data_IF_834560446976
#
_entry.id   IF_834560446976
#
_cell.length_a   1.000
_cell.length_b   1.000
_cell.length_c   1.000
_cell.angle_alpha   90.00
_cell.angle_beta   90.00
_cell.angle_gamma   90.00
#
_symmetry.space_group_name_H-M   'P 1'
#
loop_
_entity.id
_entity.type
_entity.pdbx_description
1 polymer ?
#
# COMPACT_ATOMS: atom_id res chain seq x y z
N UNK A 1 36.84 -7.94 -58.86
CA UNK A 1 36.45 -7.53 -60.26
C UNK A 1 35.24 -9.12 -60.39
N UNK A 2 35.74 -10.17 -59.96
CA UNK A 2 34.89 -11.15 -60.40
C UNK A 2 33.06 -11.12 -59.60
N UNK A 3 33.43 -10.59 -58.63
CA UNK A 3 31.95 -10.37 -58.20
C UNK A 3 31.01 -9.39 -58.63
N UNK A 4 31.37 -8.60 -59.16
CA UNK A 4 30.77 -7.40 -59.87
C UNK A 4 29.88 -8.06 -60.90
N UNK A 5 31.56 -8.84 -62.08
CA UNK A 5 30.66 -9.52 -62.99
C UNK A 5 29.97 -10.61 -62.89
N UNK A 6 29.74 -11.37 -61.79
CA UNK A 6 28.89 -12.13 -61.26
C UNK A 6 27.21 -11.54 -60.92
N UNK A 7 27.44 -10.29 -60.44
CA UNK A 7 26.07 -9.78 -59.87
C UNK A 7 25.63 -9.25 -61.26
N UNK A 8 26.45 -8.45 -61.93
CA UNK A 8 25.68 -7.91 -63.50
C UNK A 8 24.91 -8.75 -64.02
N UNK A 9 25.35 -9.88 -64.42
CA UNK A 9 25.48 -10.94 -65.12
C UNK A 9 24.06 -11.78 -64.28
N UNK A 10 23.98 -12.23 -63.08
CA UNK A 10 22.70 -12.41 -62.63
C UNK A 10 21.50 -11.96 -61.62
N UNK A 11 21.95 -10.54 -61.18
CA UNK A 11 21.14 -9.58 -60.74
C UNK A 11 20.25 -8.69 -61.74
N UNK A 12 19.99 -8.46 -63.38
CA UNK A 12 20.20 -7.60 -64.23
C UNK A 12 20.02 -6.37 -63.91
N UNK A 13 21.11 -5.82 -63.22
CA UNK A 13 21.59 -4.51 -62.83
C UNK A 13 21.87 -3.33 -63.79
N UNK A 14 21.22 -2.61 -64.13
CA UNK A 14 20.97 -1.72 -64.94
C UNK A 14 22.76 -1.15 -65.81
N UNK A 15 23.70 -1.19 -65.03
CA UNK A 15 24.98 -0.27 -65.31
C UNK A 15 26.23 -1.45 -64.05
N UNK A 16 27.10 -1.35 -64.74
CA UNK A 16 28.60 -1.40 -63.77
C UNK A 16 28.65 -0.65 -62.37
N UNK A 17 28.28 0.34 -62.63
CA UNK A 17 28.48 0.87 -61.12
C UNK A 17 27.52 0.21 -59.88
N UNK A 18 26.36 0.36 -60.39
CA UNK A 18 24.79 -0.42 -59.79
C UNK A 18 25.66 -1.89 -59.48
N UNK A 19 26.34 -2.22 -60.40
CA UNK A 19 26.45 -3.87 -59.82
C UNK A 19 27.97 -3.82 -58.96
N UNK A 20 28.84 -2.54 -59.04
CA UNK A 20 29.70 -2.19 -58.33
C UNK A 20 29.27 -2.10 -56.46
N UNK A 21 27.77 -0.74 -56.61
CA UNK A 21 27.49 -0.90 -55.27
C UNK A 21 27.04 -1.95 -54.94
N UNK A 22 26.20 -2.80 -55.31
CA UNK A 22 25.55 -4.30 -54.59
C UNK A 22 27.02 -5.08 -54.17
N UNK A 23 27.66 -5.19 -54.70
CA UNK A 23 28.55 -5.95 -54.81
C UNK A 23 29.75 -5.96 -53.28
N UNK A 24 30.01 -4.61 -53.02
CA UNK A 24 30.35 -3.37 -51.89
C UNK A 24 29.60 -3.42 -50.53
N UNK A 25 28.20 -2.92 -50.69
CA UNK A 25 27.33 -3.17 -49.87
C UNK A 25 27.00 -4.48 -49.45
N UNK A 26 26.56 -4.99 -50.43
CA UNK A 26 26.28 -7.06 -49.74
C UNK A 26 27.58 -7.42 -49.48
N UNK A 27 28.93 -7.46 -49.74
CA UNK A 27 29.95 -7.40 -48.66
C UNK A 27 30.11 -6.54 -47.22
N UNK A 28 29.99 -5.82 -47.31
CA UNK A 28 29.89 -4.72 -45.91
C UNK A 28 28.76 -5.81 -45.34
N UNK A 29 27.43 -5.55 -45.70
CA UNK A 29 26.60 -6.53 -45.03
C UNK A 29 26.38 -7.77 -44.71
N UNK A 30 27.25 -8.83 -45.58
CA UNK A 30 27.66 -10.05 -44.94
C UNK A 30 26.48 -10.68 -46.14
N UNK A 31 25.83 -10.17 -46.85
CA UNK A 31 24.63 -10.83 -47.78
C UNK A 31 25.57 -12.34 -48.37
N UNK A 32 24.62 -13.24 -48.24
CA UNK A 32 25.23 -14.15 -48.86
C UNK A 32 26.05 -15.63 -48.81
N UNK A 33 26.62 -15.19 -47.28
CA UNK A 33 27.09 -16.36 -46.46
C UNK A 33 26.15 -16.90 -45.61
N UNK A 34 25.12 -16.82 -45.96
CA UNK A 34 23.76 -17.52 -45.02
C UNK A 34 22.84 -18.04 -45.87
N UNK A 35 22.11 -19.52 -45.69
CA UNK A 35 21.05 -19.51 -46.89
C UNK A 35 19.87 -18.81 -46.33
N UNK A 36 19.34 -18.15 -45.40
CA UNK A 36 18.49 -17.11 -45.49
C UNK A 36 19.07 -15.74 -46.12
N UNK A 37 20.46 -15.21 -46.98
CA UNK A 37 20.57 -13.69 -47.31
C UNK A 37 20.03 -13.68 -48.38
N UNK A 38 18.72 -14.86 -49.34
CA UNK A 38 18.62 -14.08 -50.54
C UNK A 38 17.28 -12.95 -50.68
N UNK A 39 16.48 -13.10 -49.97
CA UNK A 39 15.77 -11.72 -49.61
C UNK A 39 16.42 -10.65 -49.16
N UNK A 40 17.17 -10.22 -48.57
CA UNK A 40 18.44 -9.07 -48.12
C UNK A 40 18.67 -9.05 -49.37
N UNK A 41 19.13 -9.87 -50.46
CA UNK A 41 20.44 -9.54 -51.75
C UNK A 41 19.18 -8.99 -52.59
N UNK A 42 17.94 -9.50 -52.57
CA UNK A 42 16.43 -9.07 -53.80
C UNK A 42 16.30 -7.27 -53.00
N UNK A 43 16.14 -7.51 -51.75
CA UNK A 43 16.13 -5.91 -51.67
C UNK A 43 17.43 -5.05 -51.75
N UNK A 44 18.52 -5.25 -51.75
CA UNK A 44 19.53 -4.44 -52.18
C UNK A 44 19.28 -4.38 -53.78
N UNK A 45 19.15 -5.15 -54.42
CA UNK A 45 19.38 -5.36 -55.83
C UNK A 45 18.30 -3.89 -56.40
N UNK A 46 17.07 -4.14 -55.22
CA UNK A 46 16.06 -2.75 -55.53
C UNK A 46 16.09 -1.83 -55.46
N UNK A 47 16.57 -1.56 -53.99
CA UNK A 47 17.41 -0.20 -53.04
C UNK A 47 17.93 0.26 -54.20
N UNK A 48 19.26 -0.59 -54.42
CA UNK A 48 20.28 0.07 -55.61
C UNK A 48 19.00 0.19 -56.94
N UNK A 49 18.23 -0.26 -57.60
CA UNK A 49 17.16 0.04 -58.65
C UNK A 49 16.87 1.51 -58.08
N UNK A 50 16.33 1.95 -57.17
CA UNK A 50 15.95 3.08 -56.59
C UNK A 50 16.38 4.16 -56.75
N UNK A 51 17.88 4.02 -56.01
CA UNK A 51 18.56 4.75 -55.72
C UNK A 51 20.36 4.31 -55.92
N UNK A 52 21.06 5.53 -56.42
CA UNK A 52 22.21 4.95 -55.92
C UNK A 52 23.59 5.51 -55.68
N UNK A 53 23.09 6.41 -54.20
CA UNK A 53 23.79 6.80 -53.07
C UNK A 53 23.70 5.91 -52.32
N UNK A 54 25.50 5.78 -51.97
CA UNK A 54 25.76 4.31 -51.27
C UNK A 54 25.22 5.35 -49.60
N UNK A 55 25.46 6.26 -49.34
CA UNK A 55 25.27 7.05 -48.16
C UNK A 55 23.54 6.93 -47.63
N UNK A 56 23.03 6.90 -48.75
CA UNK A 56 21.22 6.73 -48.38
C UNK A 56 21.15 5.11 -48.17
N UNK A 57 22.01 4.38 -49.35
CA UNK A 57 21.36 3.02 -48.81
C UNK A 57 22.29 2.03 -47.62
N UNK A 58 23.28 2.95 -47.25
CA UNK A 58 23.46 2.30 -45.38
C UNK A 58 22.88 2.39 -44.66
N UNK A 59 21.86 3.88 -44.68
CA UNK A 59 20.80 4.57 -43.97
C UNK A 59 19.79 3.66 -44.20
N UNK A 60 19.37 3.47 -45.35
CA UNK A 60 18.00 1.94 -45.24
C UNK A 60 18.27 1.12 -45.09
N UNK A 61 19.76 0.53 -44.97
CA UNK A 61 19.53 -1.24 -45.00
C UNK A 61 20.46 -1.71 -43.38
N UNK A 62 20.96 -0.91 -42.52
CA UNK A 62 21.34 -0.67 -41.50
C UNK A 62 21.39 0.26 -40.81
N UNK A 63 19.78 0.06 -39.97
CA UNK A 63 19.38 0.98 -39.13
C UNK A 63 19.37 0.12 -37.70
N UNK A 64 20.26 0.42 -36.86
CA UNK A 64 20.55 0.16 -35.59
C UNK A 64 19.28 0.45 -33.92
N UNK A 65 18.69 -0.84 -33.51
CA UNK A 65 17.74 -0.26 -32.44
C UNK A 65 18.65 0.44 -31.42
N UNK A 66 18.12 1.50 -31.27
CA UNK A 66 17.81 2.36 -30.04
C UNK A 66 17.72 1.65 -28.73
N UNK A 67 17.89 0.29 -28.63
CA UNK A 67 17.52 -0.19 -27.60
C UNK A 67 18.57 -1.35 -27.52
N UNK A 68 18.91 -2.27 -28.12
CA UNK A 68 19.89 -3.52 -28.04
C UNK A 68 20.82 -3.44 -29.01
N UNK A 69 21.18 -2.25 -29.83
CA UNK A 69 21.82 -1.95 -31.07
C UNK A 69 21.96 -2.94 -32.27
N UNK A 70 21.14 -4.04 -32.18
CA UNK A 70 21.12 -4.85 -33.24
C UNK A 70 20.72 -4.10 -34.61
N UNK A 71 21.16 -3.95 -36.21
CA UNK A 71 20.43 -4.01 -36.43
C UNK A 71 20.16 -4.28 -38.05
N UNK A 72 18.60 -3.65 -38.79
CA UNK A 72 18.42 -4.43 -39.45
C UNK A 72 17.64 -3.31 -40.47
N UNK A 73 17.34 -3.84 -41.60
CA UNK A 73 17.13 -2.88 -42.46
C UNK A 73 15.81 -1.95 -41.56
N UNK A 74 16.42 -0.76 -42.51
CA UNK A 74 14.47 0.54 -42.31
C UNK A 74 13.50 0.34 -41.78
N UNK A 75 12.70 -0.80 -43.13
CA UNK A 75 11.59 -1.08 -43.01
C UNK A 75 11.21 -2.22 -42.24
N UNK A 76 11.80 -2.73 -41.75
CA UNK A 76 11.95 -4.17 -40.84
C UNK A 76 11.75 -3.58 -39.53
N UNK A 77 12.28 -2.05 -38.73
CA UNK A 77 12.33 -1.22 -37.88
C UNK A 77 11.02 -0.78 -37.34
N UNK A 78 10.28 -0.57 -36.29
CA UNK A 78 9.38 0.16 -35.68
C UNK A 78 9.49 1.79 -35.43
N UNK A 79 8.82 2.23 -35.47
CA UNK A 79 8.72 3.50 -35.05
C UNK A 79 8.14 4.25 -34.18
N UNK A 80 7.80 5.06 -33.38
CA UNK A 80 6.90 5.80 -32.92
C UNK A 80 6.29 7.17 -33.07
N UNK A 81 5.15 7.54 -33.17
CA UNK A 81 4.73 8.73 -34.64
C UNK A 81 5.55 10.19 -33.46
N UNK A 82 5.58 9.72 -32.68
CA UNK A 82 6.44 11.10 -31.37
C UNK A 82 7.69 11.42 -31.62
N UNK A 83 8.57 9.93 -31.91
CA UNK A 83 9.91 10.31 -32.09
C UNK A 83 10.65 9.29 -33.25
N UNK A 84 11.91 10.19 -33.57
CA UNK A 84 12.71 9.42 -34.75
C UNK A 84 13.51 8.16 -33.89
N UNK A 85 13.54 7.66 -32.94
CA UNK A 85 13.98 6.56 -32.51
C UNK A 85 13.56 4.72 -33.05
N UNK A 86 14.33 4.34 -33.57
CA UNK A 86 14.28 3.08 -34.51
C UNK A 86 14.48 1.92 -33.48
N UNK A 87 13.50 1.02 -33.38
CA UNK A 87 13.26 -0.04 -32.64
C UNK A 87 12.93 -1.34 -33.36
N UNK A 88 14.26 -1.97 -32.91
CA UNK A 88 13.60 -3.40 -33.43
C UNK A 88 12.52 -4.28 -33.01
N UNK A 89 11.80 -5.13 -33.95
CA UNK A 89 10.53 -5.62 -33.63
C UNK A 89 10.38 -6.24 -31.93
N UNK A 90 11.23 -7.01 -31.91
CA UNK A 90 11.56 -7.36 -30.11
C UNK A 90 11.61 -6.58 -29.24
N UNK A 91 11.96 -5.44 -29.19
CA UNK A 91 12.30 -4.93 -28.37
C UNK A 91 10.98 -3.62 -28.25
N UNK A 92 10.40 -3.46 -29.14
CA UNK A 92 8.82 -3.26 -29.32
C UNK A 92 8.01 -3.65 -28.33
N UNK A 93 8.01 -4.96 -29.26
CA UNK A 93 7.15 -5.94 -28.80
C UNK A 93 6.80 -6.10 -27.33
N UNK A 94 8.07 -6.68 -26.21
CA UNK A 94 8.89 -7.02 -25.28
C UNK A 94 8.46 -5.53 -24.32
N UNK A 95 8.69 -4.42 -25.04
CA UNK A 95 8.52 -3.50 -24.30
C UNK A 95 6.87 -2.80 -23.64
N UNK A 96 6.51 -2.79 -24.81
CA UNK A 96 4.85 -2.81 -25.10
C UNK A 96 4.23 -4.14 -24.18
N UNK A 97 4.33 -5.39 -24.12
CA UNK A 97 4.20 -6.25 -23.61
C UNK A 97 3.93 -6.25 -21.87
N UNK A 98 5.44 -5.81 -21.48
CA UNK A 98 5.40 -5.24 -19.82
C UNK A 98 5.18 -3.88 -19.89
N UNK A 99 5.17 -3.14 -20.49
CA UNK A 99 4.34 -1.43 -20.64
C UNK A 99 3.15 -1.87 -20.03
N UNK A 100 2.49 -2.75 -20.67
CA UNK A 100 0.79 -3.14 -20.71
C UNK A 100 0.49 -4.23 -19.19
N UNK A 101 1.18 -5.10 -18.96
CA UNK A 101 0.87 -5.97 -18.24
C UNK A 101 1.36 -4.89 -16.65
N UNK A 102 2.42 -4.47 -16.49
CA UNK A 102 2.80 -4.01 -15.45
C UNK A 102 2.88 -2.59 -15.28
N UNK A 103 2.71 -1.56 -16.13
CA UNK A 103 3.13 -0.20 -15.86
C UNK A 103 1.45 0.51 -16.33
N UNK A 104 1.71 1.69 -16.09
CA UNK A 104 0.64 2.86 -16.00
C UNK A 104 0.30 2.90 -17.37
N UNK A 105 -0.58 3.45 -18.06
CA UNK A 105 -1.13 4.20 -19.59
C UNK A 105 0.13 4.90 -19.64
N UNK A 106 0.10 6.47 -18.62
CA UNK A 106 1.17 7.12 -18.71
C UNK A 106 2.58 6.70 -19.41
N UNK A 107 3.02 5.34 -18.77
CA UNK A 107 4.53 4.81 -18.87
C UNK A 107 4.86 4.25 -20.06
N UNK A 108 3.65 3.95 -20.81
CA UNK A 108 3.92 3.48 -22.16
C UNK A 108 4.09 4.09 -23.34
N UNK A 109 5.54 5.01 -23.46
CA UNK A 109 6.29 5.83 -24.14
C UNK A 109 7.58 4.99 -24.59
N UNK A 110 8.81 6.44 -25.61
CA UNK A 110 9.65 5.17 -26.17
C UNK A 110 10.22 4.98 -25.34
N UNK A 111 10.92 3.54 -25.33
CA UNK A 111 12.13 2.68 -24.53
C UNK A 111 13.24 3.68 -24.68
N UNK A 112 13.69 4.25 -25.61
CA UNK A 112 14.84 5.11 -25.65
C UNK A 112 14.71 5.93 -25.62
N UNK A 113 13.97 7.29 -25.40
CA UNK A 113 13.67 8.52 -25.55
C UNK A 113 12.83 8.89 -23.99
N UNK A 114 11.56 7.98 -23.86
CA UNK A 114 11.00 8.42 -22.93
C UNK A 114 9.80 9.32 -23.52
N UNK A 115 9.66 9.60 -25.17
CA UNK A 115 8.68 10.71 -25.46
C UNK A 115 7.63 9.81 -25.91
N UNK A 116 6.74 10.90 -26.21
CA UNK A 116 5.98 11.58 -25.74
C UNK A 116 5.52 11.88 -24.41
N UNK A 117 5.71 13.54 -24.01
CA UNK A 117 4.92 13.57 -22.47
C UNK A 117 3.80 13.17 -22.82
N UNK A 118 2.76 12.23 -21.63
CA UNK A 118 1.44 11.73 -21.58
C UNK A 118 1.00 12.80 -20.96
N UNK A 119 1.18 14.07 -20.08
CA UNK A 119 0.68 14.51 -19.43
C UNK A 119 -0.78 15.48 -20.09
N UNK A 120 -0.30 15.61 -21.11
CA UNK A 120 -1.62 16.53 -21.69
C UNK A 120 -2.55 15.23 -22.86
N UNK A 121 -3.73 15.69 -22.56
CA UNK A 121 -4.83 15.12 -22.77
C UNK A 121 -4.86 14.84 -24.49
N UNK A 122 -4.92 15.95 -25.27
CA UNK A 122 -4.79 15.91 -26.90
C UNK A 122 -3.74 15.18 -27.36
N UNK A 123 -2.68 15.63 -26.73
CA UNK A 123 -1.09 14.71 -27.08
C UNK A 123 -1.81 13.39 -27.21
N UNK A 124 -1.93 12.80 -25.62
CA UNK A 124 -2.28 11.39 -25.69
C UNK A 124 -3.06 10.50 -26.32
N UNK A 125 -4.44 11.36 -26.79
CA UNK A 125 -5.29 10.45 -27.86
C UNK A 125 -4.54 10.53 -28.96
N UNK A 126 -4.04 12.21 -29.54
CA UNK A 126 -3.22 11.53 -30.99
C UNK A 126 -2.21 10.10 -31.16
N UNK A 127 -1.57 10.07 -29.93
CA UNK A 127 -0.43 9.26 -29.70
C UNK A 127 -1.22 7.79 -29.76
N UNK A 128 -2.05 7.63 -28.61
CA UNK A 128 -2.56 6.21 -28.70
C UNK A 128 -3.27 6.43 -29.76
N UNK A 129 -4.07 7.18 -30.74
CA UNK A 129 -4.85 6.60 -31.81
C UNK A 129 -3.74 5.79 -33.14
N UNK A 130 -2.44 6.53 -33.02
CA UNK A 130 -1.47 5.77 -33.96
C UNK A 130 -0.93 4.60 -32.96
N UNK A 131 -0.63 4.27 -31.85
CA UNK A 131 0.28 3.55 -31.22
C UNK A 131 -0.67 2.45 -31.29
N UNK A 132 -2.06 2.57 -31.16
CA UNK A 132 -2.91 1.34 -31.29
C UNK A 132 -2.72 0.25 -32.84
N UNK A 133 -2.62 1.33 -33.69
CA UNK A 133 -2.72 0.17 -35.44
C UNK A 133 -1.33 -0.59 -35.29
N UNK A 134 -0.23 -0.37 -34.51
CA UNK A 134 0.95 -1.01 -34.28
C UNK A 134 1.01 -1.97 -32.93
N UNK A 135 0.16 -1.88 -32.30
CA UNK A 135 -0.03 -2.72 -30.99
C UNK A 135 -0.83 -3.64 -31.24
N UNK A 136 -2.09 -3.49 -32.46
CA UNK A 136 -2.52 -4.20 -32.66
C UNK A 136 -2.08 -5.75 -33.64
N UNK A 137 -1.15 -5.30 -34.49
CA UNK A 137 0.14 -6.32 -35.08
C UNK A 137 1.06 -6.76 -33.86
N UNK A 138 1.40 -6.22 -33.52
CA UNK A 138 2.57 -6.66 -32.65
C UNK A 138 2.55 -7.21 -31.44
N UNK A 139 1.33 -6.95 -30.55
CA UNK A 139 0.50 -7.72 -29.34
C UNK A 139 0.09 -8.89 -29.43
N UNK A 140 -0.31 -10.13 -28.43
CA UNK A 140 -0.46 -11.25 -28.71
C UNK A 140 -2.30 -10.22 -28.01
N UNK A 141 -3.44 -11.07 -28.45
CA UNK A 141 -4.86 -10.82 -28.11
C UNK A 141 -5.05 -10.58 -26.99
N UNK A 142 -4.71 -11.19 -26.01
CA UNK A 142 -5.11 -10.59 -24.59
C UNK A 142 -4.43 -9.77 -24.17
N UNK A 143 -2.64 -9.17 -24.16
CA UNK A 143 -2.18 -8.43 -23.98
C UNK A 143 -2.91 -7.13 -24.35
N UNK A 144 -3.16 -7.27 -26.05
CA UNK A 144 -4.12 -6.07 -27.08
C UNK A 144 -5.61 -5.92 -25.79
N UNK A 145 -6.19 -6.78 -25.50
CA UNK A 145 -7.50 -6.34 -25.36
C UNK A 145 -7.35 -5.53 -23.57
N UNK A 146 -6.07 -5.99 -22.73
CA UNK A 146 -5.64 -5.08 -21.71
C UNK A 146 -5.35 -3.87 -21.82
N UNK A 147 -4.70 -3.54 -22.47
CA UNK A 147 -4.23 -2.48 -23.30
C UNK A 147 -5.59 -1.59 -23.97
N UNK A 148 -6.62 -2.34 -24.43
CA UNK A 148 -7.91 -1.71 -24.67
C UNK A 148 -8.78 -1.26 -23.77
N UNK A 149 -8.72 -2.70 -22.53
CA UNK A 149 -9.13 -1.77 -21.46
C UNK A 149 -8.60 -1.11 -20.76
N UNK A 150 -7.44 -0.69 -20.45
CA UNK A 150 -7.06 0.47 -19.88
C UNK A 150 -7.27 1.51 -19.99
N UNK A 151 -7.11 1.70 -21.74
CA UNK A 151 -7.57 3.24 -22.20
C UNK A 151 -9.01 3.48 -21.81
N UNK A 152 -9.68 2.56 -22.09
CA UNK A 152 -11.30 2.70 -21.72
C UNK A 152 -11.29 3.18 -20.14
N UNK A 153 -10.77 2.27 -19.58
CA UNK A 153 -10.39 2.50 -17.82
C UNK A 153 -10.24 4.36 -17.38
N UNK A 154 -9.09 4.61 -18.42
CA UNK A 154 -8.51 6.04 -18.29
C UNK A 154 -9.56 7.26 -18.66
N UNK A 155 -10.57 6.79 -19.71
CA UNK A 155 -11.58 7.50 -19.98
C UNK A 155 -12.74 7.83 -18.83
N UNK A 156 -13.04 6.16 -18.49
CA UNK A 156 -14.01 6.50 -17.72
C UNK A 156 -13.79 6.99 -16.22
N UNK A 157 -12.36 6.85 -15.61
CA UNK A 157 -12.09 7.63 -14.17
C UNK A 157 -12.10 9.02 -14.21
N UNK A 158 -12.33 9.74 -15.53
CA UNK A 158 -12.62 11.29 -15.64
C UNK A 158 -14.24 11.19 -14.93
N UNK A 159 -15.24 10.18 -15.00
CA UNK A 159 -16.36 10.14 -14.83
C UNK A 159 -16.39 10.21 -12.91
N UNK A 160 -17.44 11.33 -12.05
CA UNK A 160 -17.42 11.35 -10.47
C UNK A 160 -17.37 9.80 -10.35
N UNK A 161 -18.67 9.24 -11.05
CA UNK A 161 -19.28 7.79 -10.75
C UNK A 161 -18.60 6.64 -11.52
N UNK A 162 -17.67 6.75 -11.27
CA UNK A 162 -16.80 5.53 -11.97
C UNK A 162 -16.40 4.93 -10.55
N UNK A 163 -16.72 3.49 -10.30
CA UNK A 163 -15.87 2.80 -9.68
C UNK A 163 -15.58 1.09 -9.83
N UNK A 164 -14.33 0.61 -9.16
CA UNK A 164 -13.79 -0.36 -9.65
C UNK A 164 -14.48 -1.29 -8.44
N UNK A 165 -14.40 -2.52 -9.74
CA UNK A 165 -14.92 -4.27 -8.97
C UNK A 165 -13.94 -4.57 -8.28
N UNK A 166 -13.75 -4.87 -6.81
CA UNK A 166 -12.63 -5.20 -6.33
C UNK A 166 -12.29 -6.79 -6.60
N UNK A 167 -13.32 -7.88 -7.32
CA UNK A 167 -13.15 -9.06 -7.28
C UNK A 167 -12.65 -9.50 -8.67
N UNK A 168 -12.58 -8.24 -9.57
CA UNK A 168 -11.80 -8.77 -11.12
C UNK A 168 -11.19 -7.36 -11.76
N UNK A 169 -11.30 -6.66 -10.68
CA UNK A 169 -10.71 -5.15 -11.02
C UNK A 169 -11.17 -4.39 -12.66
N UNK A 170 -12.02 -4.89 -12.55
CA UNK A 170 -13.03 -4.07 -13.99
C UNK A 170 -13.49 -2.45 -13.60
N UNK A 171 -13.76 -1.63 -14.02
CA UNK A 171 -13.82 0.04 -14.09
C UNK A 171 -14.98 0.11 -15.21
N UNK A 172 -16.00 0.98 -14.55
CA UNK A 172 -17.55 1.06 -14.65
C UNK A 172 -17.83 2.08 -14.48
N UNK A 173 -18.76 2.92 -14.60
CA UNK A 173 -20.00 3.89 -14.27
C UNK A 173 -21.24 3.04 -13.89
N UNK A 174 -21.09 4.00 -12.74
CA UNK A 174 -22.44 3.29 -11.61
C UNK A 174 -22.77 4.21 -10.90
N UNK A 175 -24.42 4.48 -10.83
CA UNK A 175 -25.17 5.81 -10.45
C UNK A 175 -25.37 4.92 -8.63
N UNK A 176 -24.81 5.46 -7.69
CA UNK A 176 -24.85 5.07 -6.48
C UNK A 176 -26.34 5.17 -5.92
N UNK A 177 -27.35 5.70 -6.43
CA UNK A 177 -28.77 5.81 -6.40
C UNK A 177 -29.56 4.48 -6.78
N UNK A 178 -29.02 4.04 -7.62
CA UNK A 178 -30.06 2.48 -8.02
C UNK A 178 -29.52 1.24 -7.31
N UNK A 179 -28.68 1.72 -6.21
CA UNK A 179 -28.81 0.08 -4.91
C UNK A 179 -27.51 -0.66 -5.07
N UNK A 180 -26.77 -1.71 -4.82
CA UNK A 180 -25.98 -2.65 -4.86
C UNK A 180 -25.40 -2.91 -6.96
N UNK A 181 -23.84 -2.23 -6.74
CA UNK A 181 -23.29 -2.20 -8.28
C UNK A 181 -23.35 -3.89 -8.65
N UNK A 182 -23.29 -3.94 -9.38
CA UNK A 182 -23.56 -5.12 -10.39
C UNK A 182 -22.34 -5.19 -11.19
N UNK A 183 -20.76 -5.64 -11.09
CA UNK A 183 -19.74 -5.64 -11.94
C UNK A 183 -20.69 -6.26 -13.75
N UNK A 184 -20.23 -5.11 -14.40
CA UNK A 184 -20.68 -6.07 -15.84
C UNK A 184 -19.85 -7.45 -16.39
N UNK A 185 -18.39 -7.74 -15.82
CA UNK A 185 -17.83 -8.28 -16.32
C UNK A 185 -17.98 -9.42 -15.52
N UNK A 186 -18.02 -9.94 -13.89
CA UNK A 186 -17.71 -10.83 -13.51
C UNK A 186 -19.28 -10.72 -12.69
N UNK A 187 -20.54 -10.01 -13.24
CA UNK A 187 -21.61 -10.79 -12.70
C UNK A 187 -21.73 -10.15 -11.26
N UNK A 188 -20.56 -10.20 -10.48
CA UNK A 188 -20.95 -10.23 -9.01
C UNK A 188 -21.52 -8.56 -8.53
N UNK A 189 -22.30 -8.40 -7.52
CA UNK A 189 -23.16 -7.35 -6.71
C UNK A 189 -22.30 -7.06 -5.51
N UNK A 190 -22.08 -5.80 -5.21
CA UNK A 190 -21.05 -5.36 -4.14
C UNK A 190 -22.10 -4.03 -3.97
N UNK A 191 -21.53 -3.42 -2.70
CA UNK A 191 -21.92 -1.84 -2.27
C UNK A 191 -20.83 -0.84 -2.89
N UNK A 192 -21.28 0.01 -3.73
CA UNK A 192 -20.37 0.95 -4.09
C UNK A 192 -19.88 2.07 -3.25
N UNK A 193 -20.20 1.74 -1.89
CA UNK A 193 -19.52 2.71 -0.59
C UNK A 193 -18.85 2.09 -0.38
N UNK A 194 -18.72 0.85 0.53
CA UNK A 194 -17.71 0.00 1.45
C UNK A 194 -17.00 -1.02 0.37
N UNK A 195 -17.34 -1.51 -0.90
CA UNK A 195 -16.99 -2.22 -2.09
C UNK A 195 -17.07 -3.71 -1.33
N UNK A 196 -17.95 -4.15 -0.71
CA UNK A 196 -17.92 -5.51 0.18
C UNK A 196 -19.26 -5.96 -0.90
N UNK A 197 -19.13 -7.75 -1.55
CA UNK A 197 -20.36 -8.18 -1.53
C UNK A 197 -21.78 -8.36 -1.10
N UNK A 198 -22.65 -7.99 -1.86
CA UNK A 198 -24.15 -8.20 -1.55
C UNK A 198 -24.36 -9.86 -1.84
N UNK A 199 -24.88 -10.25 -1.37
CA UNK A 199 -25.18 -11.74 -1.11
C UNK A 199 -26.86 -11.57 -1.03
N UNK A 200 -27.62 -12.87 -1.95
CA UNK A 200 -28.73 -12.88 -1.70
C UNK A 200 -29.75 -12.98 -0.20
N UNK A 201 -29.14 -12.08 0.51
CA UNK A 201 -30.48 -11.69 1.51
C UNK A 201 -30.58 -10.00 1.65
N UNK A 202 -31.92 -10.00 1.05
CA UNK A 202 -32.28 -8.19 0.79
C UNK A 202 -31.78 -7.20 1.64
N UNK A 203 -31.92 -6.21 0.88
CA UNK A 203 -31.71 -5.33 1.60
C UNK A 203 -32.51 -4.72 3.22
N UNK A 204 -32.21 -4.33 3.63
CA UNK A 204 -32.53 -3.76 5.37
C UNK A 204 -32.63 -2.26 4.39
N UNK A 205 -34.61 -1.89 4.16
CA UNK A 205 -34.67 -0.38 3.88
C UNK A 205 -33.99 0.91 5.22
N UNK A 206 -33.19 1.66 4.67
CA UNK A 206 -32.85 2.87 5.09
C UNK A 206 -31.04 3.41 5.04
N UNK A 207 -30.70 3.03 3.93
CA UNK A 207 -29.45 3.60 3.31
C UNK A 207 -28.65 3.59 3.91
N UNK A 208 -28.13 2.99 5.20
CA UNK A 208 -27.25 2.51 5.50
C UNK A 208 -26.50 1.61 5.04
N UNK A 209 -24.73 1.17 4.90
CA UNK A 209 -24.02 -0.14 4.79
C UNK A 209 -24.58 -0.62 5.56
N UNK A 210 -24.83 -2.12 5.70
CA UNK A 210 -25.05 -2.99 6.97
C UNK A 210 -24.08 -3.61 7.04
N UNK A 211 -23.10 -2.72 7.72
CA UNK A 211 -21.41 -3.23 8.11
C UNK A 211 -21.55 -2.76 9.37
N UNK A 212 -23.15 -2.78 10.29
CA UNK A 212 -22.76 -2.39 11.77
C UNK A 212 -22.90 -3.63 12.65
N UNK A 213 -23.85 -4.77 12.12
CA UNK A 213 -24.20 -5.60 13.13
C UNK A 213 -24.08 -7.14 12.44
N UNK A 214 -24.53 -7.46 11.83
CA UNK A 214 -25.07 -8.61 10.71
C UNK A 214 -24.06 -9.85 10.68
N UNK A 215 -23.31 -9.74 10.37
CA UNK A 215 -22.06 -10.82 9.61
C UNK A 215 -20.91 -10.55 10.33
N UNK A 216 -20.79 -10.90 12.02
CA UNK A 216 -19.94 -11.51 12.55
C UNK A 216 -20.52 -12.46 13.22
N UNK A 217 -21.71 -13.32 12.69
CA UNK A 217 -22.31 -14.42 13.22
C UNK A 217 -23.14 -15.66 12.06
N UNK A 218 -22.48 -15.36 11.02
CA UNK A 218 -23.10 -16.49 10.00
C UNK A 218 -22.20 -17.23 9.58
N UNK A 219 -22.04 -18.42 9.23
CA UNK A 219 -21.42 -19.54 8.62
C UNK A 219 -19.57 -19.40 8.07
N UNK A 220 -19.42 -20.26 8.20
CA UNK A 220 -17.89 -20.88 7.93
C UNK A 220 -17.15 -20.27 8.28
N UNK A 221 -15.84 -20.68 8.86
CA UNK A 221 -14.64 -20.92 9.53
C UNK A 221 -13.94 -19.50 10.26
N UNK A 222 -15.18 -18.56 10.95
CA UNK A 222 -14.94 -17.47 11.47
C UNK A 222 -15.39 -17.72 12.90
N UNK A 223 -15.44 -19.23 13.68
CA UNK A 223 -15.66 -19.10 14.84
C UNK A 223 -14.71 -19.02 15.92
N UNK A 224 -13.34 -19.04 15.70
CA UNK A 224 -12.02 -18.74 16.34
C UNK A 224 -11.79 -17.23 16.97
N UNK A 225 -12.57 -16.45 16.70
CA UNK A 225 -12.33 -14.72 17.29
C UNK A 225 -13.30 -14.34 17.84
N UNK A 226 -13.61 -14.41 19.33
CA UNK A 226 -14.25 -14.49 19.95
C UNK A 226 -13.17 -12.68 20.22
N UNK A 227 -13.81 -12.20 21.02
CA UNK A 227 -12.80 -10.18 21.48
C UNK A 227 -11.41 -10.39 20.73
N UNK A 228 -10.21 -11.13 20.39
CA UNK A 228 -9.45 -11.85 19.52
C UNK A 228 -9.67 -10.94 17.99
N UNK A 229 -10.31 -10.56 17.73
CA UNK A 229 -10.94 -10.42 16.23
C UNK A 229 -10.45 -8.96 15.82
N UNK A 230 -11.98 -8.29 17.08
CA UNK A 230 -11.91 -6.94 17.14
C UNK A 230 -10.42 -6.45 18.11
N UNK A 231 -9.91 -7.51 18.06
CA UNK A 231 -8.34 -6.43 18.90
C UNK A 231 -7.12 -6.00 18.10
N UNK A 232 -7.02 -7.11 17.33
CA UNK A 232 -5.90 -6.66 16.30
C UNK A 232 -5.71 -5.96 15.47
N UNK A 233 -7.50 -5.32 14.76
CA UNK A 233 -7.22 -4.26 13.90
C UNK A 233 -7.52 -3.44 14.32
N UNK A 234 -7.89 -2.83 15.32
CA UNK A 234 -7.95 -1.51 16.10
C UNK A 234 -7.25 -0.94 16.79
N UNK A 235 -6.09 -1.99 17.31
CA UNK A 235 -4.73 -0.88 18.19
C UNK A 235 -3.87 -0.80 16.99
N UNK A 236 -4.64 0.30 16.10
CA UNK A 236 -3.12 1.40 15.61
C UNK A 236 -2.77 2.39 16.25
N UNK A 237 -1.24 2.17 16.58
CA UNK A 237 -0.15 3.11 16.98
C UNK A 237 0.18 4.43 15.93
N UNK A 238 -1.21 5.51 15.55
CA UNK A 238 -0.68 6.73 14.88
C UNK A 238 0.39 7.69 15.92
N UNK A 239 1.60 8.07 14.99
CA UNK A 239 2.48 8.90 15.73
C UNK A 239 2.70 10.07 14.66
N UNK A 240 2.49 11.16 15.29
CA UNK A 240 2.14 12.49 14.97
C UNK A 240 3.42 13.27 13.92
N UNK A 241 4.16 12.30 13.68
CA UNK A 241 5.46 12.93 13.12
C UNK A 241 5.69 12.41 11.75
N UNK A 242 5.58 10.68 11.35
CA UNK A 242 5.21 9.79 10.43
C UNK A 242 3.79 9.62 10.53
N UNK A 243 3.00 9.30 9.01
CA UNK A 243 1.44 8.72 8.75
C UNK A 243 1.62 7.68 8.93
N UNK A 244 2.30 6.98 9.48
CA UNK A 244 2.44 5.48 9.31
C UNK A 244 1.51 4.77 10.58
N UNK A 245 0.20 4.15 10.37
CA UNK A 245 -0.71 4.01 11.76
C UNK A 245 -0.06 2.16 11.55
N UNK A 246 0.38 1.56 12.77
CA UNK A 246 0.39 0.08 12.68
C UNK A 246 -0.49 -0.53 13.63
N UNK A 247 -0.83 -1.46 12.89
CA UNK A 247 -1.95 -2.34 14.09
C UNK A 247 -1.08 -3.34 14.84
N UNK A 248 -0.35 -2.99 15.74
CA UNK A 248 0.48 -3.59 16.92
C UNK A 248 -0.08 -3.20 18.48
N UNK A 249 -0.16 -4.27 19.37
CA UNK A 249 -0.35 -4.23 20.07
C UNK A 249 0.56 -3.63 21.07
N UNK A 250 0.76 -2.45 22.41
CA UNK A 250 1.83 -2.19 22.79
C UNK A 250 2.52 -3.12 23.83
N UNK A 251 2.26 -4.32 23.85
CA UNK A 251 2.80 -5.11 24.77
C UNK A 251 4.65 -5.30 25.87
N UNK A 252 3.99 -4.28 26.95
CA UNK A 252 5.22 -3.79 27.95
C UNK A 252 6.51 -3.53 27.50
N UNK A 253 6.70 -2.91 26.62
CA UNK A 253 7.72 -2.51 25.50
C UNK A 253 8.00 -1.12 24.78
N UNK A 254 8.63 -0.28 24.89
CA UNK A 254 8.41 1.32 23.89
C UNK A 254 8.66 0.84 23.07
N UNK A 255 8.03 1.14 21.96
CA UNK A 255 8.30 0.77 20.65
C UNK A 255 9.68 1.95 19.81
N UNK A 256 10.32 1.08 19.76
CA UNK A 256 11.93 1.31 18.94
C UNK A 256 11.42 1.54 17.43
N UNK A 257 11.07 2.51 16.83
CA UNK A 257 11.39 2.95 15.47
C UNK A 257 12.57 2.73 14.78
N UNK A 258 13.08 2.02 14.16
CA UNK A 258 14.18 1.42 13.41
C UNK A 258 15.03 2.85 12.73
N UNK A 259 14.46 4.12 12.63
CA UNK A 259 14.95 5.19 11.56
C UNK A 259 14.33 6.70 12.38
N UNK A 260 14.99 6.82 13.97
CA UNK A 260 15.13 8.26 14.69
C UNK A 260 16.24 8.35 15.43
N UNK A 261 16.71 9.20 15.07
CA UNK A 261 17.68 10.01 16.27
C UNK A 261 16.96 9.93 17.52
N UNK A 262 17.28 9.05 18.35
CA UNK A 262 16.44 9.84 19.73
C UNK A 262 17.12 10.98 20.11
N UNK A 263 16.36 11.93 20.16
CA UNK A 263 16.20 13.43 20.71
C UNK A 263 16.49 13.60 22.50
N UNK A 264 17.63 14.29 22.71
CA UNK A 264 17.66 14.68 24.18
C UNK A 264 16.41 15.00 24.81
N UNK A 265 16.10 14.97 26.37
CA UNK A 265 14.75 15.39 26.49
C UNK A 265 15.01 16.80 26.92
N UNK A 266 14.07 17.85 26.09
CA UNK A 266 13.88 19.18 26.12
C UNK A 266 13.74 19.57 27.42
N UNK A 267 12.90 19.01 28.30
CA UNK A 267 12.81 19.77 29.58
C UNK A 267 13.85 19.89 30.95
N UNK A 268 14.55 20.87 31.11
CA UNK A 268 15.42 21.37 31.43
C UNK A 268 15.51 21.13 32.92
N UNK A 269 14.35 20.91 33.55
CA UNK A 269 13.98 20.42 35.11
C UNK A 269 14.32 18.63 35.01
N UNK A 270 14.16 18.20 34.21
CA UNK A 270 13.92 16.57 33.97
C UNK A 270 15.45 15.74 34.70
N UNK A 271 14.93 15.67 36.16
CA UNK A 271 16.46 14.73 36.75
C UNK A 271 16.83 13.66 35.82
N UNK A 272 15.60 13.17 35.20
CA UNK A 272 16.30 11.88 34.36
C UNK A 272 17.32 12.35 32.85
N UNK A 273 17.43 13.27 32.69
CA UNK A 273 18.18 14.41 31.18
C UNK A 273 19.22 13.57 31.13
N UNK A 274 19.80 12.68 31.58
CA UNK A 274 21.45 11.97 31.23
C UNK A 274 20.94 10.77 30.87
N UNK A 275 19.52 10.02 30.79
CA UNK A 275 19.25 8.76 30.29
C UNK A 275 18.08 8.37 29.33
N UNK A 276 17.89 7.75 28.56
CA UNK A 276 16.75 7.53 27.72
C UNK A 276 15.53 7.27 28.66
N UNK A 277 14.50 8.23 28.36
CA UNK A 277 13.12 8.39 28.65
C UNK A 277 12.58 8.48 27.96
N UNK A 278 10.87 9.28 28.63
CA UNK A 278 9.66 9.93 28.23
C UNK A 278 8.67 10.21 29.14
N UNK A 279 8.48 11.64 28.86
CA UNK A 279 7.73 12.12 29.78
C UNK A 279 5.72 11.65 29.50
N UNK A 280 5.25 10.75 30.51
CA UNK A 280 4.01 10.54 30.44
C UNK A 280 2.95 11.22 30.73
N UNK A 281 1.62 10.84 30.44
CA UNK A 281 0.35 11.58 31.58
C UNK A 281 -0.12 10.44 32.18
N UNK A 282 -0.42 10.67 33.37
CA UNK A 282 -0.88 10.05 34.79
C UNK A 282 -1.52 8.71 34.43
N UNK A 283 -2.36 9.10 33.09
CA UNK A 283 -3.58 7.74 32.53
C UNK A 283 -2.69 7.19 31.35
N UNK A 284 -1.61 7.40 31.37
CA UNK A 284 -0.50 6.73 30.04
C UNK A 284 -0.21 5.17 30.73
N UNK A 285 -0.36 4.15 29.93
CA UNK A 285 -0.48 2.62 30.17
C UNK A 285 1.50 2.41 30.92
N UNK A 286 2.43 3.71 30.66
CA UNK A 286 3.21 2.78 30.81
C UNK A 286 3.22 3.38 32.82
N UNK A 287 2.73 4.06 33.54
CA UNK A 287 1.89 4.07 34.97
C UNK A 287 0.97 3.04 35.31
N UNK A 288 -0.19 2.68 34.25
CA UNK A 288 -1.35 2.29 34.84
C UNK A 288 -1.20 0.83 34.58
N UNK A 289 0.02 -0.19 34.22
CA UNK A 289 0.28 -1.40 33.95
C UNK A 289 0.75 -1.64 35.30
N UNK A 290 1.28 -0.98 36.03
CA UNK A 290 1.37 -1.31 37.44
C UNK A 290 0.71 -1.55 38.10
N UNK A 291 -0.89 -1.09 37.98
CA UNK A 291 -1.87 -1.54 38.83
C UNK A 291 -2.47 -2.65 38.23
N UNK A 292 -2.98 -3.34 39.52
CA UNK A 292 -3.89 -4.59 39.61
C UNK A 292 -5.25 -4.15 38.95
N UNK A 293 -5.43 -5.48 38.14
CA UNK A 293 -6.61 -5.56 36.90
C UNK A 293 -7.93 -4.98 37.60
N UNK A 294 -7.79 -5.52 39.52
CA UNK A 294 -9.09 -4.97 40.28
C UNK A 294 -8.75 -3.66 40.51
N UNK A 295 -8.00 -3.33 40.41
CA UNK A 295 -8.23 -1.58 41.01
C UNK A 295 -8.26 -0.85 39.12
N UNK A 296 -8.08 -1.06 38.58
CA UNK A 296 -8.40 -0.58 37.17
C UNK A 296 -9.72 -0.96 36.31
N UNK A 297 -10.53 -1.88 36.93
CA UNK A 297 -11.81 -2.28 37.03
C UNK A 297 -13.01 -1.54 38.07
N UNK A 298 -11.98 -1.20 39.42
CA UNK A 298 -12.64 -0.22 40.10
C UNK A 298 -12.84 1.54 39.52
N UNK A 299 -11.76 1.39 39.14
CA UNK A 299 -11.95 2.72 38.44
C UNK A 299 -12.88 2.80 36.93
N UNK A 300 -13.23 1.87 36.46
CA UNK A 300 -14.37 1.70 35.23
C UNK A 300 -15.60 1.87 36.10
N UNK A 301 -15.85 1.22 37.15
CA UNK A 301 -16.95 1.11 38.12
C UNK A 301 -17.48 2.58 38.73
N UNK A 302 -16.42 3.11 39.13
CA UNK A 302 -16.40 4.54 39.42
C UNK A 302 -17.50 5.60 38.72
N UNK A 303 -17.40 5.42 37.47
CA UNK A 303 -18.56 6.24 36.57
C UNK A 303 -19.51 4.88 36.28
N UNK A 304 -21.16 5.15 36.35
CA UNK A 304 -21.94 3.60 35.85
C UNK A 304 -21.53 3.28 34.31
N UNK A 305 -20.44 2.91 34.56
CA UNK A 305 -20.18 3.09 32.37
C UNK A 305 -20.13 1.52 32.17
N UNK A 306 -19.64 0.41 33.41
CA UNK A 306 -19.58 -0.68 32.38
C UNK A 306 -20.40 -1.76 33.45
N UNK A 307 -21.87 -1.41 33.82
CA UNK A 307 -22.89 -2.29 33.65
C UNK A 307 -23.29 -3.31 33.04
N UNK A 308 -23.30 -2.76 31.70
CA UNK A 308 -23.76 -4.07 30.73
C UNK A 308 -22.37 -5.06 30.02
N UNK A 309 -21.27 -4.71 30.11
CA UNK A 309 -19.98 -5.54 29.48
C UNK A 309 -19.23 -6.86 30.20
N UNK A 310 -20.10 -6.71 31.60
CA UNK A 310 -19.42 -7.81 32.25
C UNK A 310 -20.65 -9.02 32.83
N UNK A 311 -21.68 -8.61 32.47
CA UNK A 311 -22.53 -9.65 32.52
C UNK A 311 -22.65 -10.60 30.97
N UNK A 312 -22.36 -9.99 29.82
CA UNK A 312 -22.14 -11.00 28.84
C UNK A 312 -21.68 -12.13 28.16
N UNK A 313 -19.97 -12.36 29.19
CA UNK A 313 -19.53 -13.49 28.64
C UNK A 313 -20.24 -15.05 29.98
N UNK A 314 -21.45 -15.65 30.40
CA UNK A 314 -21.85 -16.13 30.44
C UNK A 314 -22.76 -17.44 29.10
N UNK A 315 -22.04 -17.09 28.30
CA UNK A 315 -22.98 -17.98 26.96
C UNK A 315 -22.36 -18.02 26.30
N UNK A 316 -20.76 -18.02 26.05
CA UNK A 316 -20.38 -18.24 24.74
C UNK A 316 -19.54 -19.46 25.42
N UNK A 317 -19.94 -20.51 24.63
CA UNK A 317 -19.32 -21.67 24.84
C UNK A 317 -17.88 -21.69 25.14
N UNK A 318 -17.51 -22.12 26.40
CA UNK A 318 -16.15 -22.78 26.99
C UNK A 318 -16.01 -24.10 26.09
N UNK A 319 -16.07 -24.20 24.59
CA UNK A 319 -15.19 -24.93 23.91
C UNK A 319 -13.48 -24.53 24.27
N UNK A 320 -13.25 -25.23 25.66
CA UNK A 320 -11.44 -25.69 24.89
C UNK A 320 -11.05 -25.71 23.76
N UNK A 321 -10.65 -24.56 23.11
CA UNK A 321 -9.78 -24.28 22.22
C UNK A 321 -8.31 -24.73 22.88
N UNK A 322 -7.74 -26.28 22.54
CA UNK A 322 -6.51 -26.42 22.84
C UNK A 322 -4.98 -25.41 22.56
N UNK A 323 -4.72 -24.71 23.34
CA UNK A 323 -4.05 -24.14 23.59
C UNK A 323 -3.54 -23.29 24.38
N UNK A 324 -3.65 -23.71 26.09
CA UNK A 324 -3.43 -22.61 27.28
C UNK A 324 -2.69 -21.51 27.27
N UNK A 325 -3.22 -20.52 26.24
CA UNK A 325 -2.47 -18.69 26.15
C UNK A 325 -3.34 -17.77 25.71
N UNK A 326 -2.15 -16.87 25.87
CA UNK A 326 -3.19 -15.57 25.64
C UNK A 326 -2.95 -15.65 23.80
N UNK A 327 -4.19 -15.77 22.91
CA UNK A 327 -3.99 -15.32 21.32
C UNK A 327 -3.85 -14.12 21.21
N UNK A 328 -3.49 -12.91 21.60
CA UNK A 328 -2.75 -12.10 20.92
C UNK A 328 -1.59 -11.72 20.15
N UNK A 329 -1.79 -11.48 18.97
CA UNK A 329 -0.32 -11.95 17.97
C UNK A 329 0.36 -10.03 18.75
N UNK A 330 1.77 -11.09 18.58
CA UNK A 330 2.90 -10.02 18.93
C UNK A 330 3.94 -10.33 17.70
N UNK A 331 4.53 -9.21 17.18
CA UNK A 331 5.30 -9.34 15.93
C UNK A 331 6.51 -9.47 16.72
N UNK A 332 7.28 -11.09 16.58
CA UNK A 332 8.21 -11.30 17.31
C UNK A 332 9.62 -11.28 16.55
N UNK A 333 10.99 -11.05 16.61
CA UNK A 333 12.59 -11.63 15.87
C UNK A 333 12.40 -12.48 15.59
N UNK A 334 12.51 -13.04 14.07
CA UNK A 334 13.03 -14.23 14.10
C UNK A 334 14.02 -13.83 13.01
N UNK A 335 15.54 -14.93 12.58
CA UNK A 335 16.43 -14.74 11.95
C UNK A 335 15.68 -14.67 10.14
N UNK A 336 15.02 -14.87 10.08
CA UNK A 336 14.39 -14.43 8.74
C UNK A 336 13.54 -13.03 8.86
N UNK A 337 13.57 -12.26 9.68
CA UNK A 337 12.86 -11.07 10.21
C UNK A 337 11.50 -10.92 10.87
N UNK A 338 10.87 -9.91 11.13
CA UNK A 338 9.32 -10.31 11.52
C UNK A 338 8.50 -11.01 11.34
N UNK A 339 8.09 -11.53 12.54
CA UNK A 339 6.91 -12.45 12.07
C UNK A 339 5.82 -12.32 13.23
N UNK A 340 4.56 -12.38 12.67
CA UNK A 340 3.35 -11.76 13.86
C UNK A 340 3.11 -13.68 14.40
N UNK A 341 2.88 -13.80 15.71
CA UNK A 341 2.79 -14.81 16.48
C UNK A 341 2.02 -14.54 17.78
N UNK A 342 1.46 -15.48 18.53
CA UNK A 342 0.49 -15.57 19.51
C UNK A 342 1.31 -15.24 20.88
N UNK A 343 0.71 -14.37 21.57
CA UNK A 343 1.74 -14.30 22.69
C UNK A 343 2.03 -15.28 23.44
N UNK A 344 1.28 -16.25 23.78
CA UNK A 344 1.18 -17.53 24.17
C UNK A 344 0.77 -17.47 25.97
N UNK A 345 0.95 -16.49 26.51
CA UNK A 345 1.38 -16.20 28.17
C UNK A 345 -0.30 -16.68 28.81
N UNK A 346 -0.10 -17.06 29.86
CA UNK A 346 -1.23 -17.88 30.57
C UNK A 346 -2.14 -16.55 30.77
N UNK A 347 -3.56 -17.08 30.18
CA UNK A 347 -4.60 -16.67 30.37
C UNK A 347 -5.62 -16.98 31.86
N UNK A 348 -5.13 -16.04 33.14
CA UNK A 348 -6.00 -16.44 34.27
C UNK A 348 -7.17 -16.57 34.05
N UNK A 349 -8.19 -17.11 35.00
CA UNK A 349 -9.65 -16.90 34.65
C UNK A 349 -10.08 -15.55 35.35
N UNK A 350 -10.99 -14.83 34.62
CA UNK A 350 -11.50 -13.47 35.08
C UNK A 350 -10.89 -12.27 34.54
N UNK A 351 -9.73 -13.06 33.49
CA UNK A 351 -9.21 -12.17 32.43
C UNK A 351 -9.94 -12.00 30.87
N UNK A 352 -10.84 -12.15 30.49
CA UNK A 352 -11.28 -12.54 29.46
C UNK A 352 -10.60 -13.18 28.41
N UNK A 353 -9.70 -14.05 28.46
CA UNK A 353 -8.87 -15.00 27.99
C UNK A 353 -7.73 -14.34 27.27
N UNK A 354 -7.18 -13.25 28.12
CA UNK A 354 -6.54 -12.80 27.52
C UNK A 354 -4.70 -12.80 28.92
N UNK A 355 -3.90 -12.26 28.64
CA UNK A 355 -2.67 -12.69 30.33
C UNK A 355 -2.85 -10.92 30.41
N UNK A 356 -1.88 -11.55 32.12
CA UNK A 356 -2.46 -9.91 32.91
C UNK A 356 -1.82 -9.01 31.83
N UNK A 357 -0.60 -8.77 30.87
CA UNK A 357 -0.50 -7.74 30.31
C UNK A 357 -1.32 -7.49 29.31
N UNK A 358 -1.86 -8.16 28.40
CA UNK A 358 -2.49 -7.96 27.39
C UNK A 358 -4.16 -7.06 28.35
N UNK A 359 -4.68 -8.38 29.11
CA UNK A 359 -5.88 -7.88 29.90
C UNK A 359 -5.66 -6.31 31.32
N UNK A 360 -4.55 -5.68 31.55
CA UNK A 360 -4.35 -4.50 31.35
C UNK A 360 -4.03 -3.20 30.45
N UNK A 361 -3.36 -3.83 29.49
CA UNK A 361 -3.82 -3.01 28.52
C UNK A 361 -5.31 -2.77 27.75
N UNK A 362 -6.22 -3.45 27.64
CA UNK A 362 -7.98 -3.62 27.81
C UNK A 362 -8.14 -2.34 28.39
N UNK A 363 -8.08 -2.85 29.69
CA UNK A 363 -8.45 -2.00 31.17
C UNK A 363 -8.18 -0.42 30.72
N UNK A 364 -6.80 -0.34 30.44
CA UNK A 364 -6.28 1.03 30.34
C UNK A 364 -6.62 1.70 28.56
N UNK A 365 -7.02 0.78 28.25
CA UNK A 365 -7.88 1.70 26.84
C UNK A 365 -9.08 1.88 26.70
N UNK A 366 -10.00 0.83 28.01
CA UNK A 366 -10.88 1.62 27.84
C UNK A 366 -11.30 2.54 29.08
N UNK A 367 -10.44 2.85 30.00
CA UNK A 367 -10.20 4.05 31.33
C UNK A 367 -9.86 5.23 29.84
N UNK A 368 -8.71 5.37 29.19
CA UNK A 368 -8.61 6.37 28.17
C UNK A 368 -10.13 6.54 27.17
N UNK A 369 -10.69 5.55 26.61
CA UNK A 369 -11.59 6.31 25.79
C UNK A 369 -12.31 6.66 26.09
N UNK A 370 -13.28 6.48 27.79
CA UNK A 370 -14.25 7.30 28.50
C UNK A 370 -13.73 8.58 29.30
N UNK A 371 -12.00 8.88 29.40
CA UNK A 371 -11.70 9.67 29.72
C UNK A 371 -11.58 9.79 31.43
N UNK A 372 -11.63 8.57 31.88
CA UNK A 372 -11.18 8.94 32.97
C UNK A 372 -9.98 9.07 34.04
N UNK A 373 -10.26 9.35 35.02
CA UNK A 373 -8.33 10.14 35.77
C UNK A 373 -8.37 9.28 36.57
N UNK A 374 -7.29 8.51 36.60
CA UNK A 374 -6.62 7.89 38.03
C UNK A 374 -6.69 8.35 39.42
N UNK A 375 -6.16 9.89 39.22
CA UNK A 375 -6.30 10.43 40.45
C UNK A 375 -7.65 10.42 41.32
N UNK A 376 -8.40 9.93 40.99
CA UNK A 376 -9.58 9.34 41.69
C UNK A 376 -9.29 8.62 42.49
N UNK A 377 -8.54 7.62 42.19
CA UNK A 377 -8.12 6.80 43.28
C UNK A 377 -6.79 6.79 43.65
N UNK A 378 -6.41 7.64 43.70
CA UNK A 378 -4.50 7.70 44.37
C UNK A 378 -5.15 8.18 46.02
N UNK A 379 -3.90 7.33 46.56
CA UNK A 379 -3.74 7.68 48.11
C UNK A 379 -3.44 9.28 48.36
N UNK A 380 -3.03 9.61 49.36
CA UNK A 380 -2.60 10.68 49.92
C UNK A 380 -0.54 10.81 49.45
N UNK A 381 -0.59 9.72 49.50
CA UNK A 381 1.03 9.43 49.21
C UNK A 381 1.40 9.67 47.55
N UNK A 382 0.35 8.36 46.35
CA UNK A 382 0.45 9.09 45.56
C UNK A 382 0.48 10.43 44.56
N UNK A 383 -1.20 10.88 45.58
CA UNK A 383 -0.70 12.61 45.34
C UNK A 383 -0.23 13.55 45.27
N UNK A 384 0.43 13.34 46.58
CA UNK A 384 2.42 13.99 46.68
C UNK A 384 3.31 13.69 45.61
N UNK A 385 3.19 12.67 45.23
CA UNK A 385 4.33 11.88 44.34
C UNK A 385 3.46 12.45 42.69
N UNK A 386 2.72 12.61 42.48
CA UNK A 386 2.06 12.86 41.29
C UNK A 386 2.19 14.69 41.24
N UNK A 387 1.58 15.28 42.29
CA UNK A 387 1.93 16.38 42.67
C UNK A 387 3.14 17.11 42.05
N UNK A 388 4.24 16.36 42.48
CA UNK A 388 5.55 17.07 42.53
C UNK A 388 6.24 16.54 40.72
N UNK A 389 5.70 15.50 39.88
CA UNK A 389 6.24 15.33 39.08
C UNK A 389 5.69 16.16 37.89
N UNK A 390 4.03 16.43 37.90
CA UNK A 390 2.98 16.77 37.09
C UNK A 390 2.78 18.41 37.04
N UNK A 391 2.69 18.93 38.20
CA UNK A 391 2.67 20.58 38.74
C UNK A 391 3.62 21.16 37.94
N UNK A 392 3.39 21.84 36.95
CA UNK A 392 4.67 23.20 36.23
C UNK A 392 5.08 23.86 37.44
N UNK A 393 4.54 24.38 38.57
CA UNK A 393 5.78 24.70 39.95
C UNK A 393 6.24 23.60 40.74
N UNK A 394 5.93 22.23 40.89
CA UNK A 394 6.04 21.32 41.63
C UNK A 394 4.81 21.18 42.87
N UNK A 395 5.13 20.13 43.81
CA UNK A 395 4.61 19.79 44.55
C UNK A 395 4.19 21.24 45.89
N UNK A 396 2.93 22.03 46.20
CA UNK A 396 2.92 23.20 46.93
C UNK A 396 3.08 22.61 48.28
N UNK A 397 3.88 23.21 49.20
CA UNK A 397 3.26 22.99 50.76
C UNK A 397 2.23 22.61 51.32
N UNK A 398 2.37 22.18 52.18
CA UNK A 398 1.19 21.72 53.10
C UNK A 398 1.15 23.07 54.02
N UNK A 399 -0.47 23.69 54.07
CA UNK A 399 -0.82 24.28 55.39
C UNK A 399 -0.71 23.94 56.71
N UNK A 400 -0.59 24.98 57.26
CA UNK A 400 -0.32 25.31 58.70
C UNK A 400 -1.60 24.53 59.92
N UNK A 401 -2.09 24.19 59.24
CA UNK A 401 -3.45 24.36 60.37
C UNK A 401 -4.08 22.94 59.15
N UNK A 402 -3.44 22.71 57.95
CA UNK A 402 -4.43 21.26 57.41
C UNK A 402 -4.34 20.27 57.57
N UNK A 403 -5.68 19.29 57.77
CA UNK A 403 -5.16 17.85 57.58
C UNK A 403 -4.44 17.10 55.92
N UNK A 404 -4.01 15.90 56.57
CA UNK A 404 -3.51 14.64 55.50
C UNK A 404 -4.76 14.77 54.43
N UNK A 405 -5.74 14.72 54.82
CA UNK A 405 -7.22 14.53 53.97
C UNK A 405 -6.94 15.62 53.09
N UNK A 406 -7.27 16.95 53.64
CA UNK A 406 -7.82 18.00 53.17
C UNK A 406 -6.77 18.42 52.07
N UNK A 407 -5.28 18.27 52.75
CA UNK A 407 -4.27 18.51 51.64
C UNK A 407 -4.01 17.41 50.42
N UNK A 408 -4.42 16.07 50.55
CA UNK A 408 -4.88 15.17 49.72
C UNK A 408 -5.96 15.77 48.71
N UNK A 409 -7.03 16.39 48.72
CA UNK A 409 -7.79 16.46 48.06
C UNK A 409 -7.79 17.93 47.17
N UNK A 410 -6.89 18.74 48.14
CA UNK A 410 -6.51 20.06 47.06
C UNK A 410 -5.21 19.69 46.61
N UNK A 411 -4.35 18.86 46.68
CA UNK A 411 -3.67 18.26 45.46
C UNK A 411 -4.33 17.69 44.51
N UNK A 412 -5.71 17.01 44.71
CA UNK A 412 -6.40 15.88 43.83
C UNK A 412 -7.02 17.54 42.78
N UNK A 413 -7.54 18.41 43.11
CA UNK A 413 -8.08 19.48 42.81
C UNK A 413 -7.15 20.12 41.74
N UNK A 414 -5.86 20.40 42.23
CA UNK A 414 -4.86 21.33 41.68
C UNK A 414 -4.17 20.23 40.19
N UNK A 415 -4.49 19.01 40.63
CA UNK A 415 -3.93 18.28 39.55
C UNK A 415 -5.07 17.94 38.28
N UNK A 416 -6.16 17.56 38.40
CA UNK A 416 -7.73 17.84 38.00
C UNK A 416 -7.62 19.18 37.36
N UNK A 417 -7.28 20.38 37.78
CA UNK A 417 -7.28 21.57 36.80
C UNK A 417 -6.12 21.98 35.86
N UNK A 418 -5.11 22.03 36.83
CA UNK A 418 -3.54 22.44 36.14
C UNK A 418 -2.93 21.79 34.95
N UNK A 419 -2.97 20.17 35.09
CA UNK A 419 -2.50 19.10 34.53
C UNK A 419 -3.92 17.74 33.49
N UNK A 420 -3.86 18.13 32.66
CA UNK A 420 -5.03 17.78 31.18
C UNK A 420 -4.35 16.00 31.46
N UNK A 421 -5.29 15.29 31.35
CA UNK A 421 -5.31 13.76 30.46
C UNK A 421 -4.64 14.11 29.27
N UNK A 422 -3.87 12.95 29.26
CA UNK A 422 -3.39 12.78 27.68
C UNK A 422 -4.19 13.12 26.59
N UNK A 423 -3.50 13.50 25.25
CA UNK A 423 -4.35 13.32 24.05
C UNK A 423 -5.09 11.88 23.58
N UNK A 424 -6.17 12.17 22.87
CA UNK A 424 -6.59 10.68 22.25
C UNK A 424 -5.51 10.20 21.12
N UNK A 425 -5.27 8.97 21.09
CA UNK A 425 -4.48 8.25 20.06
C UNK A 425 -5.67 8.77 19.02
N UNK A 426 -4.99 9.36 17.87
CA UNK A 426 -6.15 9.82 16.64
C UNK A 426 -6.67 7.75 16.26
N UNK A 427 -8.00 8.00 16.24
CA UNK A 427 -8.64 6.77 15.59
C UNK A 427 -8.75 7.12 14.03
N UNK A 428 -7.99 6.50 13.03
CA UNK A 428 -7.90 6.54 11.47
C UNK A 428 -8.17 5.02 11.65
#
# INVERSE_FOLDING_TARGET
>A
QALVRRALATLGLASWGRAQLVATLGRELGLGRAPGGLGELVELVEAVGRCPDPAALRRLLRCECAVCGWALPRHQMQWLTSCECPLCPECFRLHFTIGVKERRVGDLVCPACARPDLADDAQRLSYFSTLDIQLRQCLDPDTYQLFTQKLTELELMKDPKFIWCIQCSFGFIFEAEQGPAQCPQCQQRFCPRCQRPVGDVGLGLGGRCGAGVGRMWGEGEGRLGGLCGGYGGLCGAGWGLCGAGWGLCGAGCPLAVGLTVFQRCPDRGCPLRGSLHGHHPRDCLFYLRDWEPSRLQRLLQVRHAVGRLWGGCGGLGVDAVGAGGCGVLEQKETPAGLRDEPCGRENPPGHAGLCRGHYTEYLVRLINEHRLDPAALYTPAELRTAAERHLPGGRPPRGAQESDEEYGLRLRRLLEREVPLGTRPSRR
#
